data_IF_562998312969
#
_entry.id   IF_562998312969
#
_cell.length_a   1.000
_cell.length_b   1.000
_cell.length_c   1.000
_cell.angle_alpha   90.00
_cell.angle_beta   90.00
_cell.angle_gamma   90.00
#
_symmetry.space_group_name_H-M   'P 1'
#
loop_
_entity.id
_entity.type
_entity.pdbx_description
1 polymer ?
#
# COMPACT_ATOMS: atom_id res chain seq x y z
N UNK A 1 -6.88 -26.73 -17.99
CA UNK A 1 -6.82 -27.31 -16.84
C UNK A 1 -5.20 -26.89 -16.65
N UNK A 2 -5.27 -25.65 -15.82
CA UNK A 2 -3.81 -25.37 -15.74
C UNK A 2 -3.41 -26.17 -13.92
N UNK A 3 -2.10 -26.46 -14.50
CA UNK A 3 -1.80 -27.46 -13.11
C UNK A 3 -1.67 -26.43 -11.76
N UNK A 4 -1.93 -26.64 -10.79
CA UNK A 4 -1.55 -26.35 -9.63
C UNK A 4 -0.08 -26.25 -9.33
N UNK A 5 0.76 -26.77 -10.09
CA UNK A 5 2.07 -26.56 -10.10
C UNK A 5 2.97 -26.04 -10.75
N UNK A 6 2.13 -24.60 -11.54
CA UNK A 6 2.69 -23.39 -12.03
C UNK A 6 2.40 -22.62 -11.39
N UNK A 7 1.16 -22.51 -10.61
CA UNK A 7 1.22 -21.19 -9.51
C UNK A 7 2.09 -21.42 -8.60
N UNK A 8 2.44 -22.63 -8.23
CA UNK A 8 3.73 -23.44 -7.30
C UNK A 8 5.55 -22.49 -7.48
N UNK A 9 5.42 -21.96 -8.62
CA UNK A 9 6.59 -21.62 -8.74
C UNK A 9 6.70 -20.02 -8.63
N UNK A 10 5.51 -19.26 -8.73
CA UNK A 10 5.70 -18.03 -9.16
C UNK A 10 6.50 -16.65 -8.22
N UNK A 11 7.60 -16.33 -8.52
CA UNK A 11 8.40 -15.27 -7.72
C UNK A 11 7.74 -13.80 -8.43
N UNK A 12 7.81 -13.33 -7.19
CA UNK A 12 7.63 -12.04 -7.68
C UNK A 12 8.95 -11.06 -6.39
N UNK A 13 8.50 -9.86 -7.52
CA UNK A 13 9.81 -8.69 -7.23
C UNK A 13 9.16 -7.48 -6.48
N UNK A 14 8.93 -7.39 -5.14
CA UNK A 14 8.08 -6.01 -4.87
C UNK A 14 8.89 -5.04 -4.70
N UNK A 15 8.38 -3.86 -4.96
CA UNK A 15 9.14 -2.71 -4.88
C UNK A 15 8.04 -1.75 -4.05
N UNK A 16 8.15 -0.62 -2.59
CA UNK A 16 7.70 0.16 -2.32
C UNK A 16 8.63 1.30 -1.63
N UNK A 17 7.88 2.03 -2.29
CA UNK A 17 9.02 3.77 -2.21
C UNK A 17 7.83 4.88 -1.54
N UNK A 18 6.66 4.69 -1.29
CA UNK A 18 5.52 5.71 -1.09
C UNK A 18 5.92 6.01 -0.02
N UNK A 19 6.78 5.61 1.47
CA UNK A 19 6.34 5.87 2.53
C UNK A 19 7.73 6.40 3.09
N UNK A 20 8.23 7.16 2.29
CA UNK A 20 9.58 8.04 2.64
C UNK A 20 10.80 7.14 2.91
N UNK A 21 10.49 5.25 2.80
CA UNK A 21 11.26 4.22 2.61
C UNK A 21 11.48 3.71 1.61
N UNK A 22 12.59 3.22 1.20
CA UNK A 22 12.99 2.03 -0.08
C UNK A 22 13.26 1.15 0.24
N UNK A 23 12.24 0.23 -0.01
CA UNK A 23 12.00 -1.10 0.43
C UNK A 23 11.77 -2.05 -1.22
N UNK A 24 12.84 -3.54 -1.39
CA UNK A 24 12.62 -4.37 -2.26
C UNK A 24 12.46 -5.39 -1.18
N UNK A 25 11.54 -6.64 -2.13
CA UNK A 25 11.64 -7.86 -1.35
C UNK A 25 11.51 -8.92 -2.60
N UNK A 26 12.10 -10.13 -2.39
CA UNK A 26 11.73 -11.20 -3.75
C UNK A 26 10.46 -12.29 -2.81
N UNK A 27 9.92 -12.51 -3.30
CA UNK A 27 8.74 -13.65 -2.70
C UNK A 27 9.00 -14.98 -3.38
N UNK A 28 8.75 -15.82 -2.85
CA UNK A 28 8.14 -17.11 -3.71
C UNK A 28 7.00 -17.47 -3.12
N UNK A 29 5.69 -17.18 -3.57
CA UNK A 29 4.20 -17.24 -2.89
C UNK A 29 4.62 -16.14 -1.35
N UNK A 30 4.09 -16.81 -0.33
CA UNK A 30 3.73 -16.06 0.56
C UNK A 30 5.40 -16.16 1.46
N UNK A 31 6.04 -16.79 1.00
CA UNK A 31 7.49 -16.67 1.46
C UNK A 31 8.44 -15.86 0.86
N UNK A 32 8.92 -15.14 1.86
CA UNK A 32 10.16 -13.89 1.50
C UNK A 32 11.26 -14.75 1.04
N UNK A 33 11.74 -14.90 0.02
CA UNK A 33 13.00 -15.14 -0.42
C UNK A 33 14.30 -14.37 0.21
N UNK A 34 14.19 -12.72 -0.04
CA UNK A 34 14.97 -11.92 0.38
C UNK A 34 14.19 -10.79 0.51
N UNK A 35 14.56 -9.63 1.41
CA UNK A 35 14.15 -8.14 1.47
C UNK A 35 15.20 -7.45 2.06
N UNK A 36 15.57 -6.26 1.95
CA UNK A 36 16.00 -5.27 2.29
C UNK A 36 15.14 -3.80 2.43
N UNK A 37 15.45 -3.77 3.38
CA UNK A 37 14.91 -1.82 3.36
C UNK A 37 15.77 -0.73 3.48
N UNK A 38 15.46 0.22 3.35
CA UNK A 38 16.28 1.74 3.96
C UNK A 38 15.25 2.44 4.29
N UNK A 39 15.20 3.42 5.29
CA UNK A 39 14.27 4.05 5.66
C UNK A 39 14.99 5.52 5.95
N UNK A 40 16.04 5.93 5.66
CA UNK A 40 16.58 7.53 5.55
C UNK A 40 15.87 7.88 4.17
N UNK A 41 14.92 9.18 4.70
CA UNK A 41 14.08 9.87 4.01
C UNK A 41 15.23 10.39 2.26
N UNK A 42 14.33 10.44 1.42
CA UNK A 42 14.56 11.37 0.27
C UNK A 42 15.77 10.59 -0.67
N UNK A 43 16.33 9.50 0.00
CA UNK A 43 17.31 8.53 -0.53
C UNK A 43 17.14 7.53 -1.71
N UNK A 44 15.94 7.64 -2.40
CA UNK A 44 15.39 6.38 -2.87
C UNK A 44 15.81 6.73 -4.16
N UNK A 45 16.02 7.36 -4.93
CA UNK A 45 16.50 7.59 -6.62
C UNK A 45 17.94 6.67 -6.49
N UNK A 46 18.73 7.36 -5.26
CA UNK A 46 20.08 6.66 -5.06
C UNK A 46 20.29 4.97 -4.86
N UNK A 47 19.40 4.97 -4.22
CA UNK A 47 19.68 3.17 -3.59
C UNK A 47 18.57 1.85 -4.43
N UNK A 48 17.34 2.52 -4.59
CA UNK A 48 16.76 1.40 -5.43
C UNK A 48 16.93 0.30 -6.15
N UNK A 49 17.84 1.07 -7.54
CA UNK A 49 18.52 -0.10 -8.42
C UNK A 49 19.92 -0.87 -7.32
N UNK A 50 20.72 -0.22 -6.69
CA UNK A 50 21.75 -0.69 -6.04
C UNK A 50 20.90 -1.72 -5.15
N UNK A 51 19.53 -1.62 -4.59
CA UNK A 51 18.82 -2.30 -3.48
C UNK A 51 18.13 -3.80 -4.52
N UNK A 52 17.59 -3.53 -5.31
CA UNK A 52 17.23 -4.57 -6.35
C UNK A 52 18.13 -5.53 -6.40
N UNK A 53 19.42 -5.15 -7.21
CA UNK A 53 20.32 -6.38 -7.23
C UNK A 53 20.85 -6.36 -5.96
N UNK A 54 20.86 -6.37 -4.89
CA UNK A 54 21.30 -6.60 -3.58
C UNK A 54 20.25 -8.23 -3.34
N UNK A 55 18.98 -7.53 -3.29
CA UNK A 55 18.11 -8.31 -3.02
C UNK A 55 17.78 -9.66 -4.33
N UNK A 56 18.02 -9.89 -5.39
CA UNK A 56 18.03 -10.22 -5.87
C UNK A 56 19.56 -11.23 -5.85
N UNK A 57 20.71 -10.86 -5.50
CA UNK A 57 21.67 -11.65 -5.56
C UNK A 57 21.58 -12.45 -4.28
N UNK A 58 21.09 -11.98 -3.13
CA UNK A 58 20.37 -12.60 -1.64
C UNK A 58 19.51 -13.47 -1.90
N UNK A 59 18.72 -13.55 -2.57
CA UNK A 59 17.45 -14.26 -2.98
C UNK A 59 18.22 -15.58 -4.33
N UNK A 60 19.31 -15.34 -4.90
CA UNK A 60 19.71 -16.08 -5.78
C UNK A 60 19.12 -16.53 -6.67
N UNK A 61 18.25 -14.73 -7.21
CA UNK A 61 17.54 -15.37 -8.43
C UNK A 61 18.52 -14.23 -9.62
N UNK A 62 17.71 -14.36 -11.09
CA UNK A 62 18.04 -13.37 -12.01
C UNK A 62 16.80 -12.81 -12.54
N UNK A 63 16.46 -11.99 -12.95
CA UNK A 63 15.40 -11.19 -13.99
C UNK A 63 14.51 -11.90 -14.57
N UNK A 64 14.99 -13.21 -15.22
CA UNK A 64 14.37 -14.13 -16.03
C UNK A 64 13.79 -15.25 -15.37
N UNK A 65 13.72 -15.21 -13.78
CA UNK A 65 13.09 -15.93 -13.13
C UNK A 65 12.26 -15.12 -11.99
N UNK A 66 11.93 -13.39 -12.45
CA UNK A 66 10.82 -13.20 -11.92
C UNK A 66 9.42 -13.43 -12.88
N UNK A 67 8.68 -13.36 -11.94
CA UNK A 67 7.30 -14.10 -13.56
C UNK A 67 6.46 -12.53 -12.97
N UNK A 68 6.49 -11.91 -11.95
CA UNK A 68 5.71 -10.54 -11.53
C UNK A 68 6.24 -9.63 -10.93
N UNK A 69 5.99 -7.94 -11.05
CA UNK A 69 6.87 -7.10 -10.68
C UNK A 69 5.59 -6.39 -9.57
N UNK A 70 5.54 -6.60 -8.43
CA UNK A 70 4.47 -5.35 -7.43
C UNK A 70 5.01 -4.45 -7.16
N UNK A 71 4.61 -3.25 -7.17
CA UNK A 71 4.73 -1.83 -7.18
C UNK A 71 3.98 -0.96 -6.28
N UNK A 72 4.33 -0.38 -5.45
CA UNK A 72 3.54 0.89 -5.08
C UNK A 72 2.81 2.19 -5.71
N UNK A 73 1.79 2.69 -6.09
CA UNK A 73 1.88 3.87 -6.56
C UNK A 73 1.12 4.90 -5.82
N UNK A 74 1.05 5.01 -4.46
CA UNK A 74 0.75 5.73 -3.41
C UNK A 74 -0.55 5.21 -2.79
N UNK A 75 -1.15 6.55 -2.24
CA UNK A 75 -0.46 7.70 -1.91
C UNK A 75 0.43 8.28 -0.49
N UNK A 76 1.14 8.85 -0.67
CA UNK A 76 2.69 9.02 0.16
C UNK A 76 3.85 10.14 -0.68
N UNK A 77 5.05 9.96 -0.39
CA UNK A 77 5.53 10.65 -1.22
C UNK A 77 6.09 10.86 -2.08
N UNK A 78 5.29 11.86 -2.76
CA UNK A 78 5.22 12.78 -4.32
C UNK A 78 6.88 12.04 -5.18
N UNK A 79 8.28 11.69 -4.63
CA UNK A 79 9.29 11.88 -5.39
C UNK A 79 9.15 10.12 -5.00
N UNK A 80 9.46 9.46 -3.70
CA UNK A 80 9.43 8.52 -3.87
C UNK A 80 8.58 7.36 -5.04
N UNK A 81 7.12 7.79 -4.86
CA UNK A 81 6.34 6.84 -5.74
C UNK A 81 6.94 7.14 -6.98
N UNK A 82 6.80 7.92 -7.54
CA UNK A 82 7.96 8.17 -9.30
C UNK A 82 8.85 7.46 -9.42
N UNK A 83 9.60 7.45 -8.53
CA UNK A 83 11.13 6.63 -8.46
C UNK A 83 10.79 4.99 -8.71
N UNK A 84 9.72 4.92 -8.27
CA UNK A 84 9.43 3.26 -7.66
C UNK A 84 8.77 2.99 -9.02
N UNK A 85 7.71 3.55 -9.48
CA UNK A 85 7.23 3.46 -10.84
C UNK A 85 8.21 3.26 -11.86
N UNK A 86 8.69 4.47 -12.32
CA UNK A 86 9.83 4.54 -13.22
C UNK A 86 10.84 3.86 -13.12
N UNK A 87 11.31 3.02 -11.74
CA UNK A 87 11.85 1.84 -11.70
C UNK A 87 11.25 0.31 -12.49
N UNK A 88 9.93 0.27 -11.72
CA UNK A 88 9.40 -0.97 -12.67
C UNK A 88 9.01 -0.53 -14.17
N UNK A 89 8.70 0.53 -14.58
CA UNK A 89 8.41 1.02 -15.87
C UNK A 89 9.89 0.56 -16.88
N UNK A 90 11.11 0.93 -16.70
CA UNK A 90 12.33 0.39 -17.16
C UNK A 90 12.45 -1.04 -17.35
N UNK A 91 12.18 -1.65 -15.37
CA UNK A 91 12.21 -3.06 -15.85
C UNK A 91 11.35 -3.98 -16.61
N UNK A 92 10.19 -3.65 -16.77
CA UNK A 92 8.87 -4.02 -17.60
C UNK A 92 9.63 -4.15 -18.87
N UNK A 93 10.30 -2.88 -19.34
CA UNK A 93 10.24 -2.82 -20.74
C UNK A 93 11.39 -3.32 -21.49
N UNK A 94 11.92 -4.23 -20.88
CA UNK A 94 13.00 -5.22 -21.01
C UNK A 94 12.91 -6.72 -20.92
N UNK A 95 11.71 -6.68 -20.33
CA UNK A 95 11.49 -8.35 -19.63
C UNK A 95 10.07 -8.59 -20.00
N UNK A 96 10.13 -9.72 -19.61
CA UNK A 96 8.38 -10.31 -19.68
C UNK A 96 7.75 -10.24 -18.36
N UNK A 97 8.30 -9.12 -17.28
CA UNK A 97 7.57 -9.60 -16.27
C UNK A 97 6.54 -8.58 -15.97
N UNK A 98 5.31 -9.46 -15.64
CA UNK A 98 4.15 -8.72 -15.35
C UNK A 98 3.56 -7.69 -14.50
N UNK A 99 3.45 -6.48 -14.42
CA UNK A 99 3.47 -5.36 -13.25
C UNK A 99 1.75 -5.41 -12.55
N UNK A 100 2.08 -5.57 -11.28
CA UNK A 100 1.15 -5.22 -10.62
C UNK A 100 1.21 -4.18 -9.87
N UNK A 101 0.34 -3.22 -9.90
CA UNK A 101 0.43 -2.13 -8.91
C UNK A 101 -0.96 -2.33 -7.81
N UNK A 102 -0.62 -1.80 -6.78
CA UNK A 102 -1.03 -1.72 -5.34
C UNK A 102 -0.77 -0.21 -5.04
N UNK A 103 -2.42 0.09 -4.54
CA UNK A 103 -2.19 1.18 -3.72
C UNK A 103 -1.87 1.27 -1.91
N UNK A 104 -0.84 1.74 -1.45
CA UNK A 104 -0.38 1.84 -0.26
C UNK A 104 -1.77 1.77 0.64
N UNK A 105 -3.21 2.17 0.42
CA UNK A 105 -4.60 1.58 0.83
C UNK A 105 -4.60 0.35 1.00
N UNK A 106 -4.39 -0.15 0.08
CA UNK A 106 -4.58 -1.89 -0.14
C UNK A 106 -3.76 -2.93 0.79
N UNK A 107 -2.80 -2.46 0.82
CA UNK A 107 -1.54 -2.39 1.47
C UNK A 107 -1.92 -3.02 2.92
N UNK A 108 -2.10 -1.42 3.64
CA UNK A 108 -2.79 -0.99 4.57
C UNK A 108 -3.76 -2.30 5.02
N UNK A 109 -4.58 -2.06 4.11
CA UNK A 109 -5.80 -2.77 4.17
C UNK A 109 -6.05 -4.08 4.40
N UNK A 110 -4.84 -4.87 3.54
CA UNK A 110 -4.48 -6.38 3.85
C UNK A 110 -4.10 -6.42 5.40
N UNK A 111 -2.88 -5.82 5.88
CA UNK A 111 -2.71 -5.68 6.80
C UNK A 111 -3.31 -5.55 8.31
N UNK A 112 -4.21 -4.74 8.52
CA UNK A 112 -5.16 -4.21 9.19
C UNK A 112 -6.01 -5.86 9.03
N UNK A 113 -6.19 -6.77 8.31
CA UNK A 113 -7.42 -7.99 7.95
C UNK A 113 -6.66 -9.25 8.57
N UNK A 114 -5.35 -8.99 8.16
CA UNK A 114 -4.17 -10.03 9.18
C UNK A 114 -3.92 -10.11 10.51
N UNK A 115 -4.14 -8.76 11.00
CA UNK A 115 -3.75 -8.63 12.37
C UNK A 115 -5.14 -8.61 13.55
N UNK A 116 -6.08 -8.10 12.71
CA UNK A 116 -7.57 -8.25 13.43
C UNK A 116 -8.44 -9.32 13.43
N UNK A 117 -9.12 -10.71 13.70
CA UNK A 117 -9.81 -11.42 13.84
C UNK A 117 -10.86 -10.99 13.61
N UNK A 118 -11.88 -10.84 12.36
CA UNK A 118 -13.11 -10.67 12.32
C UNK A 118 -13.44 -8.89 12.27
N UNK A 119 -12.13 -8.52 11.72
CA UNK A 119 -12.57 -6.89 11.59
C UNK A 119 -13.59 -6.76 10.58
N UNK A 120 -14.36 -5.92 10.73
CA UNK A 120 -15.42 -5.41 10.16
C UNK A 120 -15.13 -4.01 8.76
N UNK A 121 -14.38 -3.15 9.44
CA UNK A 121 -13.75 -1.93 8.92
C UNK A 121 -12.88 -1.71 9.25
N UNK A 122 -11.89 -1.07 7.99
CA UNK A 122 -10.27 -0.34 7.82
C UNK A 122 -10.54 0.52 7.42
N UNK A 123 -9.61 1.52 8.33
CA UNK A 123 -9.26 2.72 8.32
C UNK A 123 -7.94 2.84 8.05
N UNK A 124 -7.53 3.40 6.46
CA UNK A 124 -6.34 3.21 5.85
C UNK A 124 -5.62 5.02 6.14
N UNK A 125 -4.73 5.01 7.14
CA UNK A 125 -4.64 6.59 7.37
C UNK A 125 -3.35 7.08 6.79
N UNK A 126 -3.00 7.70 6.02
CA UNK A 126 -1.84 8.25 5.11
C UNK A 126 -1.77 9.95 5.62
N UNK A 127 -0.25 10.60 6.10
CA UNK A 127 -0.49 11.64 6.33
C UNK A 127 -0.29 12.80 5.38
N UNK A 128 -0.82 13.41 4.59
CA UNK A 128 -1.20 14.40 3.85
C UNK A 128 -0.24 15.74 3.87
N UNK A 129 0.28 15.94 4.97
CA UNK A 129 0.95 16.60 5.63
C UNK A 129 -0.08 18.01 5.81
N UNK A 130 0.40 19.05 6.63
CA UNK A 130 -0.32 20.25 7.19
C UNK A 130 -1.79 20.42 7.60
N UNK A 131 -1.74 18.75 8.87
CA UNK A 131 -2.77 18.52 9.63
C UNK A 131 -4.35 17.68 8.60
N UNK A 132 -3.75 17.60 7.61
CA UNK A 132 -4.32 16.58 6.77
C UNK A 132 -4.68 15.54 6.56
N UNK A 133 -5.01 14.11 6.19
CA UNK A 133 -4.82 12.82 5.76
C UNK A 133 -5.49 12.24 5.12
N UNK A 134 -4.93 11.84 4.06
CA UNK A 134 -5.51 10.71 2.46
C UNK A 134 -6.16 9.51 3.48
N UNK A 135 -7.56 8.98 3.42
CA UNK A 135 -8.05 8.41 4.27
C UNK A 135 -9.03 7.81 3.41
N UNK A 136 -8.70 6.23 3.44
CA UNK A 136 -9.93 5.77 2.82
C UNK A 136 -10.41 4.06 4.00
N UNK A 137 -11.75 3.68 3.26
CA UNK A 137 -12.79 3.25 4.81
C UNK A 137 -12.76 1.95 3.54
N UNK A 138 -12.59 0.63 4.65
CA UNK A 138 -12.84 0.16 3.60
C UNK A 138 -13.55 -1.20 4.39
N UNK A 139 -14.58 -1.73 4.35
CA UNK A 139 -15.88 -2.21 4.46
C UNK A 139 -15.39 -3.79 3.91
N UNK A 140 -15.30 -4.91 4.73
CA UNK A 140 -14.81 -5.66 4.50
C UNK A 140 -15.97 -7.13 4.49
N UNK A 141 -17.54 -6.51 4.85
CA UNK A 141 -18.78 -7.04 4.27
C UNK A 141 -19.43 -7.03 3.28
N UNK A 142 -19.02 -5.71 2.68
CA UNK A 142 -19.93 -5.41 1.44
C UNK A 142 -18.65 -5.05 0.41
N UNK A 143 -19.06 -5.24 -0.72
CA UNK A 143 -17.98 -5.66 -2.23
C UNK A 143 -17.44 -3.63 -2.07
N UNK A 144 -18.20 -2.97 -1.57
CA UNK A 144 -17.94 -1.56 -2.46
C UNK A 144 -17.30 -1.10 -1.28
N UNK A 145 -16.04 -0.77 -1.88
CA UNK A 145 -14.47 0.20 -1.36
C UNK A 145 -15.41 1.29 -1.59
N UNK A 146 -15.27 2.20 -0.36
CA UNK A 146 -15.26 3.79 -0.10
C UNK A 146 -14.13 4.84 -0.95
N UNK A 147 -14.17 5.56 -1.86
CA UNK A 147 -13.29 5.81 -2.44
C UNK A 147 -12.26 7.05 -1.27
N UNK A 148 -10.85 6.89 -1.78
CA UNK A 148 -9.90 7.63 -0.99
C UNK A 148 -10.82 9.09 -1.08
N UNK A 149 -10.11 9.88 0.40
CA UNK A 149 -10.85 11.33 0.39
C UNK A 149 -9.28 11.98 0.95
N UNK A 150 -9.10 13.34 0.77
CA UNK A 150 -7.98 14.10 1.24
C UNK A 150 -8.96 15.33 2.29
N UNK A 151 -8.67 14.94 3.86
CA UNK A 151 -9.38 15.32 4.62
C UNK A 151 -8.84 16.11 5.64
N UNK A 152 -9.25 17.04 6.78
CA UNK A 152 -8.65 17.28 7.70
C UNK A 152 -8.73 16.19 8.40
N UNK A 153 -7.11 16.21 9.75
CA UNK A 153 -6.99 15.63 10.51
C UNK A 153 -8.24 15.19 11.67
N UNK A 154 -8.92 16.11 12.40
CA UNK A 154 -10.61 16.46 12.68
C UNK A 154 -10.98 15.81 12.73
N UNK A 155 -11.95 16.21 11.19
CA UNK A 155 -12.53 15.21 10.42
C UNK A 155 -12.37 13.66 10.31
N UNK A 156 -11.11 13.33 9.94
CA UNK A 156 -10.91 11.96 9.92
C UNK A 156 -11.04 11.39 11.14
N UNK A 157 -11.15 11.94 12.55
CA UNK A 157 -11.27 11.79 13.98
C UNK A 157 -12.45 11.32 14.06
N UNK A 158 -13.61 12.06 13.72
CA UNK A 158 -15.15 12.33 13.99
C UNK A 158 -15.48 10.98 12.93
N UNK A 159 -14.89 10.76 11.89
CA UNK A 159 -15.21 8.99 11.05
C UNK A 159 -14.83 8.12 11.93
N UNK A 160 -14.08 7.89 12.40
CA UNK A 160 -13.17 6.98 12.98
C UNK A 160 -14.34 6.73 14.05
N UNK A 161 -14.68 7.80 14.84
CA UNK A 161 -15.77 7.70 16.54
C UNK A 161 -16.83 7.46 15.92
N UNK A 162 -17.85 8.15 15.00
CA UNK A 162 -19.14 7.41 14.36
C UNK A 162 -19.29 6.07 14.27
N UNK A 163 -17.62 5.26 14.02
CA UNK A 163 -18.22 3.88 13.36
C UNK A 163 -18.53 2.81 14.71
N UNK A 164 -19.62 1.97 14.62
CA UNK A 164 -19.92 1.32 15.25
C UNK A 164 -19.32 -0.22 15.59
N UNK A 165 -18.93 -0.83 14.33
CA UNK A 165 -18.27 -1.95 13.75
C UNK A 165 -16.75 -1.96 14.56
N UNK A 166 -16.73 -3.25 14.35
CA UNK A 166 -15.18 -3.31 14.89
C UNK A 166 -13.95 -3.21 13.85
N UNK A 167 -13.12 -1.77 14.04
CA UNK A 167 -12.54 -1.37 13.05
C UNK A 167 -11.20 -1.30 13.60
N UNK A 168 -10.34 -1.50 12.44
CA UNK A 168 -8.93 -1.07 12.29
C UNK A 168 -8.39 -0.38 11.63
N UNK A 169 -7.10 0.53 12.25
CA UNK A 169 -6.82 2.24 11.89
C UNK A 169 -5.45 1.64 11.20
N UNK A 170 -4.80 2.17 10.47
CA UNK A 170 -3.33 1.92 9.89
C UNK A 170 -2.77 2.77 8.93
N UNK A 171 -1.45 3.04 8.99
CA UNK A 171 -0.85 3.97 8.29
C UNK A 171 -0.11 4.82 9.36
N UNK A 172 0.70 5.73 8.40
CA UNK A 172 1.82 6.63 8.98
C UNK A 172 1.27 7.83 9.80
N UNK A 173 0.02 8.17 9.51
CA UNK A 173 -1.10 9.43 10.40
C UNK A 173 -1.53 8.83 11.57
N UNK A 174 -2.06 7.69 11.47
CA UNK A 174 -1.83 7.29 13.25
C UNK A 174 -1.83 7.43 14.16
N UNK A 175 -0.71 7.90 14.38
CA UNK A 175 -0.29 8.65 15.42
C UNK A 175 -0.80 10.03 15.92
N UNK A 176 -0.60 10.80 14.83
CA UNK A 176 -1.62 12.03 14.71
C UNK A 176 -2.73 11.82 15.10
N UNK A 177 -3.38 10.95 14.46
CA UNK A 177 -4.93 11.01 14.60
C UNK A 177 -5.43 10.28 16.30
N UNK A 178 -4.42 9.36 16.85
CA UNK A 178 -4.41 8.76 18.26
C UNK A 178 -4.37 10.02 19.08
N UNK A 179 -3.54 10.67 18.74
CA UNK A 179 -3.04 11.93 19.78
C UNK A 179 -4.40 13.05 19.52
N UNK A 180 -4.78 13.07 19.02
CA UNK A 180 -5.98 13.73 18.03
C UNK A 180 -7.33 13.61 18.97
N UNK A 181 -7.62 12.28 19.28
CA UNK A 181 -8.44 11.19 19.91
C UNK A 181 -8.22 11.29 21.56
N UNK A 182 -7.00 11.39 21.97
CA UNK A 182 -6.73 11.42 23.42
C UNK A 182 -7.17 12.66 23.89
N UNK A 183 -7.18 13.97 22.86
CA UNK A 183 -6.97 15.39 23.23
C UNK A 183 -8.45 15.70 22.89
N UNK A 184 -9.84 15.14 22.17
CA UNK A 184 -10.93 15.26 21.82
C UNK A 184 -12.18 14.34 22.75
N UNK A 185 -11.80 13.16 23.21
CA UNK A 185 -12.89 12.38 23.54
C UNK A 185 -11.86 11.59 25.07
N UNK A 186 -12.82 12.20 26.16
CA UNK A 186 -12.52 10.84 27.22
C UNK A 186 -12.24 9.69 27.55
N UNK A 187 -13.12 8.66 26.68
CA UNK A 187 -12.86 7.35 26.01
C UNK A 187 -12.78 7.05 24.80
N UNK A 188 -11.77 6.23 24.00
CA UNK A 188 -11.75 5.61 23.49
C UNK A 188 -12.66 4.21 23.31
N UNK A 189 -13.54 4.45 21.86
CA UNK A 189 -14.55 3.28 21.70
C UNK A 189 -13.72 1.65 21.71
N UNK A 190 -14.32 0.67 22.54
CA UNK A 190 -13.37 -0.93 22.97
C UNK A 190 -13.90 -1.12 21.21
N UNK A 191 -14.18 -1.04 20.31
CA UNK A 191 -14.25 -1.55 19.13
C UNK A 191 -13.42 -0.78 18.16
N UNK A 192 -12.41 -0.03 18.08
CA UNK A 192 -11.58 0.59 17.36
C UNK A 192 -9.93 0.42 17.81
N UNK A 193 -9.48 0.10 16.76
CA UNK A 193 -8.06 -0.77 16.93
C UNK A 193 -7.04 0.25 16.11
N UNK A 194 -5.96 0.88 16.98
CA UNK A 194 -4.90 1.72 16.30
C UNK A 194 -3.59 0.15 16.16
N UNK A 195 -3.19 0.24 15.09
CA UNK A 195 -2.29 -0.34 14.75
C UNK A 195 -0.69 0.46 14.07
N UNK A 196 0.01 1.14 15.50
CA UNK A 196 1.29 2.03 15.24
C UNK A 196 2.47 1.18 14.08
N UNK A 197 2.64 -0.22 14.64
CA UNK A 197 3.25 -0.80 13.73
C UNK A 197 3.06 -0.97 12.42
N UNK A 198 2.28 -0.36 11.90
CA UNK A 198 2.15 -0.28 10.44
C UNK A 198 1.68 0.81 10.57
N UNK A 199 2.71 1.74 10.94
CA UNK A 199 2.89 3.48 10.34
C UNK A 199 3.91 2.94 9.62
N UNK A 200 5.23 2.27 9.46
CA UNK A 200 5.88 2.24 8.09
C UNK A 200 5.68 0.59 7.77
N UNK A 201 5.73 -0.05 6.66
CA UNK A 201 5.84 -1.44 5.99
C UNK A 201 6.63 -1.13 4.75
N UNK A 202 7.30 -2.32 4.75
CA UNK A 202 8.21 -2.36 3.52
C UNK A 202 7.46 -3.33 2.12
N UNK A 203 8.34 -3.78 1.46
CA UNK A 203 8.22 -4.51 0.36
C UNK A 203 7.44 -5.85 0.43
N UNK A 204 7.61 -6.30 1.99
CA UNK A 204 7.32 -7.72 2.02
C UNK A 204 5.76 -7.85 1.96
N UNK A 205 4.47 -7.33 3.08
CA UNK A 205 3.63 -7.34 2.48
C UNK A 205 3.25 -6.87 1.00
N UNK A 206 3.61 -5.62 0.44
CA UNK A 206 3.21 -6.11 -1.07
C UNK A 206 3.74 -7.15 -2.16
N UNK A 207 4.36 -7.82 -1.40
CA UNK A 207 4.78 -9.29 -1.99
C UNK A 207 3.71 -10.20 -1.65
N UNK A 208 3.38 -10.11 -0.51
CA UNK A 208 2.21 -10.81 -0.07
C UNK A 208 0.61 -11.08 -0.66
N UNK A 209 0.54 -9.35 -0.87
CA UNK A 209 -0.96 -8.61 -1.54
C UNK A 209 -0.81 -9.18 -2.77
N UNK A 210 0.41 -8.93 -3.58
CA UNK A 210 0.47 -9.54 -4.95
C UNK A 210 -0.07 -10.83 -4.92
N UNK A 211 0.92 -11.98 -4.21
CA UNK A 211 0.48 -13.37 -4.63
C UNK A 211 -0.86 -13.72 -3.89
N UNK A 212 -1.64 -13.09 -3.26
CA UNK A 212 -3.07 -12.96 -2.81
C UNK A 212 -3.92 -12.65 -3.84
N UNK A 213 -3.21 -11.93 -4.45
CA UNK A 213 -4.44 -11.13 -5.66
C UNK A 213 -4.58 -12.38 -6.96
N UNK A 214 -3.03 -12.62 -7.08
CA UNK A 214 -3.27 -13.65 -8.07
C UNK A 214 -3.44 -15.03 -7.57
N UNK A 215 -3.77 -15.61 -6.32
CA UNK A 215 -4.17 -16.66 -6.13
C UNK A 215 -5.71 -17.04 -5.81
N UNK A 216 -6.24 -15.71 -5.52
CA UNK A 216 -7.52 -15.49 -5.50
C UNK A 216 -8.19 -14.77 -6.94
N UNK A 217 -7.70 -14.87 -7.88
CA UNK A 217 -7.91 -14.36 -9.46
C UNK A 217 -8.72 -13.23 -9.02
N UNK A 218 -8.16 -12.24 -8.37
CA UNK A 218 -8.82 -10.74 -8.39
C UNK A 218 -8.36 -9.94 -9.23
N UNK A 219 -9.28 -9.10 -9.78
CA UNK A 219 -8.49 -8.25 -10.82
C UNK A 219 -7.45 -7.25 -9.82
N UNK A 220 -6.11 -6.73 -10.20
CA UNK A 220 -5.11 -6.22 -10.26
C UNK A 220 -4.75 -5.06 -11.49
N UNK A 221 -4.67 -3.72 -10.88
CA UNK A 221 -4.16 -3.06 -12.27
C UNK A 221 -2.17 -3.45 -12.73
N UNK A 222 -2.36 -2.88 -14.14
CA UNK A 222 -0.92 -3.47 -14.36
C UNK A 222 -0.43 -1.86 -15.37
N UNK A 223 -1.25 -0.66 -14.94
CA UNK A 223 -1.15 0.74 -15.08
C UNK A 223 -0.09 1.72 -14.15
N UNK A 224 0.73 1.25 -14.62
CA UNK A 224 2.21 2.10 -14.04
C UNK A 224 1.69 3.61 -13.75
N UNK A 225 0.89 3.70 -13.09
CA UNK A 225 0.40 5.55 -12.68
C UNK A 225 0.32 5.87 -11.31
N UNK A 226 1.20 7.12 -10.50
CA UNK A 226 0.87 7.29 -9.51
C UNK A 226 -0.62 7.63 -9.07
N UNK A 227 -1.44 7.68 -8.18
CA UNK A 227 -2.11 7.61 -7.65
C UNK A 227 -2.95 8.89 -6.64
N UNK A 228 -3.10 9.61 -7.80
CA UNK A 228 -3.47 11.35 -7.48
C UNK A 228 -4.52 11.20 -6.85
N UNK A 229 -4.83 12.28 -5.62
CA UNK A 229 -5.98 12.22 -4.89
C UNK A 229 -6.22 13.73 -4.37
N UNK A 230 -6.49 14.05 -5.40
CA UNK A 230 -7.15 15.88 -5.56
C UNK A 230 -8.32 16.29 -4.63
N UNK A 231 -8.65 17.45 -3.94
CA UNK A 231 -9.85 18.14 -3.75
C UNK A 231 -10.82 18.42 -4.23
N UNK A 232 -10.13 18.78 -5.47
CA UNK A 232 -10.00 19.74 -6.34
C UNK A 232 -11.72 19.09 -7.57
N UNK A 233 -12.06 17.84 -7.24
CA UNK A 233 -12.72 16.97 -8.90
C UNK A 233 -14.32 16.89 -8.03
N UNK A 234 -14.92 17.66 -6.93
CA UNK A 234 -16.28 17.67 -6.44
C UNK A 234 -16.66 18.74 -6.73
N UNK A 235 -15.97 20.08 -7.46
CA UNK A 235 -16.62 20.93 -7.58
C UNK A 235 -16.48 21.86 -9.07
N UNK A 236 -15.63 21.12 -9.90
CA UNK A 236 -15.14 21.68 -11.48
C UNK A 236 -15.30 20.75 -12.66
N UNK A 237 -15.57 19.48 -12.50
CA UNK A 237 -16.02 18.92 -13.92
C UNK A 237 -17.34 18.66 -14.56
N UNK A 238 -17.75 19.91 -14.38
CA UNK A 238 -19.27 20.08 -14.96
C UNK A 238 -18.49 21.65 -15.94
N UNK A 239 -18.50 21.94 -16.81
CA UNK A 239 -18.29 22.46 -18.15
C UNK A 239 -16.94 22.16 -18.33
N UNK A 240 -17.36 22.03 -19.66
CA UNK A 240 -16.25 22.26 -21.27
C UNK A 240 -15.63 20.61 -21.44
N UNK A 241 -16.61 19.73 -22.38
CA UNK A 241 -16.31 19.28 -23.74
C UNK A 241 -17.50 19.46 -24.48
N UNK A 242 -17.70 20.35 -25.17
CA UNK A 242 -18.25 20.24 -26.08
C UNK A 242 -17.68 20.01 -27.51
#
# INVERSE_FOLDING_TARGET
MYNYNEFDKMKILGICTSNNSCSVAISNHSNVLAANCNVEPAMQAQYLVCMIKKTMMQAKVTFEDIDYLAVTQGPGSFTGIRVGLAAALGIITVSKIVPIVISDFEVLKFLIKQQIKGVNIAFTIINAYRNKVYLQKFDFNSSSSFQAVLIDATEAVNLILNTKSLSGCAGNATKMIYELLVTTTTTIPNNIFFLPRFAYYDARPVCRLAYQLLASKQSYSTELCPLYICNRDFKHWKLEYR
#
